data_IF_891033400748
#
_entry.id   IF_891033400748
#
_cell.length_a   1.000
_cell.length_b   1.000
_cell.length_c   1.000
_cell.angle_alpha   90.00
_cell.angle_beta   90.00
_cell.angle_gamma   90.00
#
_symmetry.space_group_name_H-M   'P 1'
#
loop_
_entity.id
_entity.type
_entity.pdbx_description
1 polymer ?
#
# COMPACT_ATOMS: atom_id res chain seq x y z
N UNK A 1 15.34 13.50 -6.88
CA UNK A 1 15.31 11.98 -6.92
C UNK A 1 15.49 11.52 -8.52
N UNK A 2 16.23 10.27 -8.27
CA UNK A 2 16.66 9.32 -9.34
C UNK A 2 15.43 9.10 -10.19
N UNK A 3 15.39 8.46 -11.48
CA UNK A 3 14.20 8.07 -12.10
C UNK A 3 14.04 6.26 -11.81
N UNK A 4 15.05 5.88 -11.29
CA UNK A 4 14.91 4.04 -10.89
C UNK A 4 13.89 4.16 -10.00
N UNK A 5 14.35 5.43 -9.05
CA UNK A 5 13.64 5.23 -7.37
C UNK A 5 12.02 6.17 -8.22
N UNK A 6 11.83 7.07 -8.57
CA UNK A 6 10.51 7.33 -8.95
C UNK A 6 9.53 6.33 -9.82
N UNK A 7 10.32 5.48 -10.65
CA UNK A 7 9.71 4.21 -11.25
C UNK A 7 9.31 3.10 -9.89
N UNK A 8 10.32 3.10 -8.78
CA UNK A 8 10.21 1.98 -7.71
C UNK A 8 8.64 2.28 -7.11
N UNK A 9 8.50 3.84 -7.30
CA UNK A 9 7.42 3.85 -6.33
C UNK A 9 6.42 4.52 -7.13
N UNK A 10 6.27 4.23 -8.40
CA UNK A 10 4.63 3.96 -9.22
C UNK A 10 4.49 2.02 -9.35
N UNK A 11 5.56 1.88 -9.14
CA UNK A 11 5.47 -0.08 -8.90
C UNK A 11 5.10 -0.41 -7.41
N UNK A 12 5.29 0.52 -6.83
CA UNK A 12 4.45 0.46 -5.50
C UNK A 12 3.40 0.75 -5.34
N UNK A 13 2.83 1.46 -5.87
CA UNK A 13 1.51 2.56 -6.44
C UNK A 13 0.72 1.39 -6.78
N UNK A 14 1.19 0.44 -8.03
CA UNK A 14 0.81 0.22 -8.67
C UNK A 14 0.84 -1.56 -7.61
N UNK A 15 1.20 -2.19 -7.31
CA UNK A 15 1.31 -2.95 -6.04
C UNK A 15 0.28 -3.35 -5.10
N UNK A 16 -0.01 -1.94 -4.57
CA UNK A 16 -0.76 -1.85 -3.47
C UNK A 16 -2.23 -1.51 -4.02
N UNK A 17 -2.26 -0.74 -5.51
CA UNK A 17 -3.92 -0.94 -6.13
C UNK A 17 -4.40 -2.69 -6.23
N UNK A 18 -3.24 -3.91 -6.22
CA UNK A 18 -3.59 -4.76 -6.30
C UNK A 18 -4.06 -5.12 -5.59
N UNK A 19 -3.37 -5.37 -4.14
CA UNK A 19 -3.59 -5.42 -3.34
C UNK A 19 -5.09 -5.23 -2.50
N UNK A 20 -5.12 -3.88 -2.78
CA UNK A 20 -6.57 -3.26 -2.13
C UNK A 20 -7.61 -3.60 -3.31
N UNK A 21 -7.18 -4.04 -4.69
CA UNK A 21 -8.82 -4.53 -5.30
C UNK A 21 -9.14 -6.19 -4.90
N UNK A 22 -8.17 -6.61 -4.32
CA UNK A 22 -9.03 -8.03 -3.59
C UNK A 22 -10.14 -7.45 -2.77
N UNK A 23 -10.64 -6.41 -1.93
CA UNK A 23 -10.95 -6.37 -0.69
C UNK A 23 -12.39 -5.89 -1.31
N UNK A 24 -12.38 -5.70 -3.10
CA UNK A 24 -13.80 -5.53 -3.60
C UNK A 24 -14.83 -6.55 -3.59
N UNK A 25 -14.41 -8.26 -3.36
CA UNK A 25 -15.22 -9.37 -3.49
C UNK A 25 -15.83 -9.57 -1.61
N UNK A 26 -15.14 -8.56 -1.04
CA UNK A 26 -15.48 -9.12 0.33
C UNK A 26 -17.33 -9.09 1.09
N UNK A 27 -17.36 -10.36 1.16
CA UNK A 27 -19.59 -10.21 1.38
C UNK A 27 -19.65 -9.31 2.24
N UNK A 28 -20.00 -8.18 1.80
CA UNK A 28 -20.93 -6.95 2.91
C UNK A 28 -21.78 -7.22 3.15
N UNK A 29 -22.73 -8.55 2.84
CA UNK A 29 -24.35 -8.67 3.33
C UNK A 29 -24.70 -9.39 4.20
N UNK A 30 -24.15 -10.43 4.48
CA UNK A 30 -24.96 -11.97 5.01
C UNK A 30 -24.11 -13.04 5.78
N UNK A 31 -23.25 -12.52 5.55
CA UNK A 31 -21.64 -13.89 6.32
C UNK A 31 -21.74 -12.81 7.33
N UNK A 32 -21.45 -11.18 7.61
CA UNK A 32 -21.03 -10.68 8.59
C UNK A 32 -21.78 -10.41 10.53
N UNK A 33 -23.30 -11.13 9.38
CA UNK A 33 -23.99 -11.85 11.16
C UNK A 33 -23.87 -13.13 11.48
N UNK A 34 -23.15 -13.55 10.89
CA UNK A 34 -23.05 -14.84 11.72
C UNK A 34 -22.11 -14.97 12.37
N UNK A 35 -20.84 -14.43 12.39
CA UNK A 35 -19.59 -14.54 13.02
C UNK A 35 -18.92 -13.15 13.36
N UNK A 36 -19.27 -12.88 14.91
CA UNK A 36 -18.77 -11.50 15.16
C UNK A 36 -17.14 -11.44 15.34
N UNK A 37 -16.30 -12.69 15.38
CA UNK A 37 -14.95 -12.50 15.46
C UNK A 37 -14.11 -12.41 13.74
N UNK A 38 -14.96 -13.07 12.93
CA UNK A 38 -14.59 -12.72 11.35
C UNK A 38 -14.97 -11.33 11.24
N UNK A 39 -16.02 -10.88 11.42
CA UNK A 39 -16.55 -9.31 11.49
C UNK A 39 -15.66 -8.49 12.12
N UNK A 40 -15.11 -8.93 13.06
CA UNK A 40 -13.73 -7.61 13.71
C UNK A 40 -12.54 -8.18 12.78
N UNK A 41 -12.14 -8.95 11.99
CA UNK A 41 -10.99 -9.03 11.21
C UNK A 41 -11.64 -8.39 10.07
N UNK A 42 -12.82 -8.55 9.53
CA UNK A 42 -13.15 -7.77 8.25
C UNK A 42 -12.65 -5.97 8.50
N UNK A 43 -13.63 -6.18 9.53
CA UNK A 43 -13.40 -4.45 9.85
C UNK A 43 -11.68 -3.54 10.20
N UNK A 44 -11.01 -4.58 10.90
CA UNK A 44 -9.39 -4.11 10.88
C UNK A 44 -9.18 -3.91 9.67
N UNK A 45 -9.31 -4.75 8.43
CA UNK A 45 -8.41 -5.00 6.68
C UNK A 45 -9.39 -3.65 6.43
N UNK A 46 -10.43 -3.55 6.62
CA UNK A 46 -10.94 -2.15 5.92
C UNK A 46 -10.22 -0.73 6.75
N UNK A 47 -9.91 -0.84 7.41
CA UNK A 47 -9.42 -0.10 7.98
C UNK A 47 -7.92 0.47 7.77
N UNK A 48 -7.00 -0.79 7.94
CA UNK A 48 -5.80 -0.73 7.64
C UNK A 48 -6.13 -0.27 5.94
N UNK A 49 -6.72 -0.98 4.88
CA UNK A 49 -7.00 -0.40 3.37
C UNK A 49 -7.35 0.86 3.27
N UNK A 50 -7.91 1.71 4.38
CA UNK A 50 -8.39 3.13 4.19
C UNK A 50 -6.67 3.77 4.57
N UNK A 51 -6.14 3.12 5.66
CA UNK A 51 -4.78 4.00 5.96
C UNK A 51 -3.96 4.08 5.08
N UNK A 52 -3.89 2.67 4.12
CA UNK A 52 -2.88 2.45 3.32
C UNK A 52 -3.09 3.54 1.97
N UNK A 53 -4.31 3.41 1.87
CA UNK A 53 -5.21 4.49 0.82
C UNK A 53 -4.83 5.54 0.85
N UNK A 54 -4.42 6.17 2.48
CA UNK A 54 -4.42 7.59 2.48
C UNK A 54 -2.85 7.77 2.63
N UNK A 55 -2.49 6.55 3.37
CA UNK A 55 -0.41 7.20 2.33
C UNK A 55 -0.52 7.42 1.11
N UNK A 56 -0.82 6.20 0.29
CA UNK A 56 -0.85 6.20 -1.38
C UNK A 56 -1.33 7.31 -1.80
N UNK A 57 -1.77 8.05 -1.02
CA UNK A 57 -2.92 9.63 -2.16
C UNK A 57 -2.05 10.22 -2.26
N UNK A 58 -1.45 10.59 -0.94
CA UNK A 58 0.26 11.48 -0.69
C UNK A 58 0.97 10.56 -2.20
N UNK A 59 1.32 9.97 -2.21
CA UNK A 59 2.62 9.44 -3.04
C UNK A 59 1.93 9.64 -4.37
N UNK A 60 0.67 9.32 -4.77
CA UNK A 60 -0.17 9.52 -6.36
C UNK A 60 0.03 10.69 -6.69
N UNK A 61 0.03 11.82 -5.71
CA UNK A 61 -0.18 13.48 -6.11
C UNK A 61 1.49 13.53 -6.37
N UNK A 62 2.46 12.92 -5.24
CA UNK A 62 3.63 13.49 -5.74
C UNK A 62 4.44 12.86 -7.00
N UNK A 63 3.71 11.63 -7.55
CA UNK A 63 4.42 10.55 -8.70
C UNK A 63 3.68 11.22 -10.16
N UNK A 64 2.28 12.42 -9.88
CA UNK A 64 2.04 12.58 -11.02
C UNK A 64 2.76 14.34 -11.41
N UNK A 65 3.34 14.95 -10.08
CA UNK A 65 4.13 16.10 -10.55
C UNK A 65 5.63 15.75 -10.58
N UNK A 66 6.21 14.39 -10.86
CA UNK A 66 7.07 13.88 -10.71
C UNK A 66 8.22 13.96 -9.60
N UNK A 67 7.84 13.45 -8.36
CA UNK A 67 8.24 13.48 -7.26
C UNK A 67 8.65 15.16 -7.08
N UNK A 68 8.46 16.29 -7.34
CA UNK A 68 8.82 17.81 -7.02
C UNK A 68 8.46 17.67 -5.09
N UNK A 69 8.95 18.18 -5.04
CA UNK A 69 9.51 17.78 -3.22
C UNK A 69 9.08 17.18 -2.40
N UNK A 70 9.11 15.74 -3.29
CA UNK A 70 8.81 14.68 -2.26
C UNK A 70 10.13 14.42 -1.53
N UNK A 71 8.96 14.15 0.03
CA UNK A 71 9.85 13.84 1.36
C UNK A 71 10.61 12.69 1.50
N UNK A 72 11.00 11.62 0.79
CA UNK A 72 11.10 9.91 1.01
C UNK A 72 10.66 9.92 2.15
N UNK A 73 11.71 10.60 3.45
CA UNK A 73 12.06 10.28 4.82
C UNK A 73 10.63 10.11 5.37
N UNK A 74 9.94 11.43 5.21
CA UNK A 74 8.79 11.39 5.65
C UNK A 74 8.00 10.50 5.82
N UNK A 75 7.39 10.17 4.33
CA UNK A 75 7.28 8.95 3.46
C UNK A 75 7.17 7.69 3.89
N UNK A 76 8.21 7.30 4.13
CA UNK A 76 8.78 5.84 5.03
C UNK A 76 8.29 6.67 6.59
N UNK A 77 8.57 7.08 7.09
CA UNK A 77 8.09 7.46 8.69
C UNK A 77 6.54 7.14 8.94
N UNK A 78 5.69 7.76 7.87
CA UNK A 78 4.40 7.41 7.69
C UNK A 78 3.67 6.08 7.87
N UNK A 79 4.50 5.58 6.86
CA UNK A 79 4.45 3.88 6.75
C UNK A 79 5.39 2.59 7.63
N UNK A 80 5.98 3.89 8.75
CA UNK A 80 6.65 2.56 9.91
C UNK A 80 5.52 3.11 10.59
N UNK A 81 4.73 4.17 11.08
CA UNK A 81 3.98 4.49 11.81
C UNK A 81 2.60 3.57 11.59
N UNK A 82 2.11 3.26 10.52
CA UNK A 82 1.44 2.40 9.85
C UNK A 82 1.45 0.73 10.24
N UNK A 83 2.76 0.34 10.31
CA UNK A 83 3.17 -0.19 10.25
C UNK A 83 3.01 -1.00 11.61
N UNK A 84 3.76 -0.50 13.07
CA UNK A 84 3.47 -0.05 14.33
C UNK A 84 2.39 -0.13 14.95
N UNK A 85 1.13 0.42 14.06
CA UNK A 85 -0.28 0.62 14.76
C UNK A 85 -0.71 -0.65 14.28
N UNK A 86 -0.16 -1.54 13.11
CA UNK A 86 -1.10 -2.58 12.54
C UNK A 86 0.09 -3.97 12.08
N UNK A 87 0.86 -4.25 13.62
CA UNK A 87 1.54 -5.28 13.09
C UNK A 87 1.47 -7.06 12.50
N UNK A 88 -0.06 -6.94 12.99
CA UNK A 88 -0.01 -9.07 12.69
C UNK A 88 -0.61 -8.48 11.40
N UNK A 89 -0.67 -8.09 10.56
CA UNK A 89 -1.41 -7.81 9.05
C UNK A 89 -0.44 -7.41 7.63
N UNK A 90 0.41 -7.22 7.68
CA UNK A 90 1.51 -6.85 6.76
C UNK A 90 2.21 -8.23 6.20
N UNK A 91 1.34 -8.59 5.36
CA UNK A 91 1.70 -9.92 4.45
C UNK A 91 2.27 -9.65 3.53
N UNK A 92 2.44 -8.65 3.03
CA UNK A 92 3.19 -7.64 1.73
C UNK A 92 4.25 -6.53 2.70
N UNK A 93 6.05 -6.71 2.79
CA UNK A 93 6.18 -5.31 3.02
C UNK A 93 6.26 -4.56 1.52
N UNK A 94 5.54 -3.01 1.92
CA UNK A 94 5.68 -2.71 0.75
C UNK A 94 7.28 -1.70 0.68
N UNK A 95 8.08 -2.04 1.34
CA UNK A 95 9.38 -1.61 1.44
C UNK A 95 9.96 -2.50 0.82
N UNK A 96 10.27 -3.84 1.02
CA UNK A 96 10.77 -4.82 0.11
C UNK A 96 9.75 -4.53 -1.35
N UNK A 97 8.53 -4.24 -1.50
CA UNK A 97 8.78 -3.95 -3.05
C UNK A 97 9.43 -2.73 -3.76
N UNK A 98 9.56 -1.53 -3.13
CA UNK A 98 10.27 -0.89 -3.14
C UNK A 98 11.80 -1.13 -3.87
N UNK A 99 12.28 -1.72 -2.59
CA UNK A 99 13.29 -2.05 -2.65
C UNK A 99 13.89 -2.88 -4.39
N UNK A 100 12.96 -4.45 -4.62
CA UNK A 100 13.05 -4.98 -5.45
C UNK A 100 13.04 -4.07 -6.69
N UNK A 101 12.05 -3.11 -6.55
CA UNK A 101 11.69 -2.52 -8.08
C UNK A 101 12.84 -1.10 -7.92
N UNK A 102 13.86 -0.82 -6.70
CA UNK A 102 15.11 -0.30 -7.28
C UNK A 102 15.79 -0.96 -7.82
N UNK A 103 16.04 -2.06 -7.10
CA UNK A 103 17.16 -3.03 -8.00
C UNK A 103 16.72 -3.50 -9.42
N UNK A 104 15.77 -3.40 -9.88
CA UNK A 104 15.48 -3.91 -11.29
C UNK A 104 14.99 -5.96 -10.74
N UNK A 105 14.72 -5.90 -9.44
CA UNK A 105 14.37 -7.50 -9.61
C UNK A 105 12.66 -7.93 -9.32
N UNK A 106 11.77 -7.03 -10.47
CA UNK A 106 10.75 -6.70 -10.41
C UNK A 106 9.84 -6.03 -11.07
N UNK A 107 11.11 -5.88 -12.13
CA UNK A 107 10.36 -4.44 -13.06
C UNK A 107 9.11 -4.85 -13.82
N UNK A 108 8.06 -4.45 -13.83
CA UNK A 108 7.31 -4.47 -14.93
C UNK A 108 7.19 -4.94 -15.84
N UNK A 109 7.42 -5.97 -16.90
CA UNK A 109 7.69 -6.14 -18.42
C UNK A 109 7.44 -4.67 -19.51
N UNK A 110 6.63 -3.81 -19.05
CA UNK A 110 6.12 -3.27 -20.05
C UNK A 110 5.95 -1.56 -19.26
N UNK A 111 7.17 -0.84 -19.15
CA UNK A 111 7.21 0.55 -18.92
C UNK A 111 8.80 0.50 -19.11
#
# INVERSE_FOLDING_TARGET
>A
MDDRRKNAYRTLLYRAMLDMRSLRWMPLGLLLRINPVAWRRDLIRIRRAGEIAEWLHNLAAFAARDFQSFDEDRFWQQFDDIEREHPEFLTTSYRAVFDKAVLGEGGLPYL
#
